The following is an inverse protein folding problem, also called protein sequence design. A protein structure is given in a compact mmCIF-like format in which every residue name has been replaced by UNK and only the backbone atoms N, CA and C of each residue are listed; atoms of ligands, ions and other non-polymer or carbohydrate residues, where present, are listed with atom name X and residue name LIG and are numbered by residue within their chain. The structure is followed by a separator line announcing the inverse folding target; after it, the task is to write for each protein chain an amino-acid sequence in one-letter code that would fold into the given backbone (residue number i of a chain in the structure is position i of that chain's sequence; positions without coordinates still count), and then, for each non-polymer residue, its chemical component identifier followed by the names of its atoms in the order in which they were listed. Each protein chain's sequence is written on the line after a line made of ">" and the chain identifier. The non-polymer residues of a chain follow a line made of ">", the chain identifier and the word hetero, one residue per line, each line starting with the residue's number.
data_IF_430851032758
#
_entry.id   IF_430851032758
#
_cell.length_a   1.000
_cell.length_b   1.000
_cell.length_c   1.000
_cell.angle_alpha   90.00
_cell.angle_beta   90.00
_cell.angle_gamma   90.00
#
_symmetry.space_group_name_H-M   'P 1'
#
loop_
_entity.id
_entity.type
_entity.pdbx_description
1 polymer ?
#
# COMPACT_ATOMS: atom_id res chain seq x y z
N UNK A 1 7.19 -10.39 6.44
CA UNK A 1 7.80 -9.33 5.36
C UNK A 1 8.68 -10.11 4.36
N UNK A 2 8.06 -10.42 3.38
CA UNK A 2 8.84 -10.85 2.24
C UNK A 2 10.13 -9.87 1.19
N UNK A 3 11.35 -9.75 1.63
CA UNK A 3 12.27 -8.63 0.88
C UNK A 3 12.56 -9.34 -0.07
N UNK A 4 12.01 -9.66 -1.60
CA UNK A 4 13.19 -10.34 -1.99
C UNK A 4 13.19 -8.98 -3.21
N UNK A 5 14.54 -8.86 -3.41
CA UNK A 5 15.22 -8.11 -4.05
C UNK A 5 15.62 -6.58 -3.54
N UNK A 6 15.10 -6.00 -2.53
CA UNK A 6 14.81 -4.49 -1.98
C UNK A 6 13.80 -3.90 -2.34
N UNK A 7 12.65 -4.47 -3.14
CA UNK A 7 11.05 -3.91 -3.20
C UNK A 7 10.36 -4.40 -2.19
N UNK A 8 9.74 -3.36 -1.37
CA UNK A 8 9.06 -3.35 -0.64
C UNK A 8 7.58 -3.50 -0.82
N UNK A 9 6.08 -4.36 -0.74
CA UNK A 9 5.03 -4.48 -0.72
C UNK A 9 4.02 -3.88 -0.31
N UNK A 10 3.12 -2.72 0.36
CA UNK A 10 2.31 -2.35 1.01
C UNK A 10 1.24 -2.41 -0.06
N UNK A 11 0.16 -3.01 0.99
CA UNK A 11 -1.37 -3.14 0.75
C UNK A 11 -2.06 -1.97 1.11
N UNK A 12 -2.68 -1.21 0.95
CA UNK A 12 -3.58 -0.12 1.03
C UNK A 12 -5.00 0.10 0.56
N UNK A 13 -5.72 -0.57 1.36
CA UNK A 13 -7.50 -0.77 1.26
C UNK A 13 -7.87 0.38 0.15
N UNK A 14 -8.42 0.90 -0.53
CA UNK A 14 -9.03 1.44 -1.39
C UNK A 14 -10.54 2.05 -1.03
N UNK A 15 -10.22 2.69 0.68
CA UNK A 15 -11.48 3.05 1.21
C UNK A 15 -11.02 5.03 1.32
N UNK A 16 -12.23 5.53 1.83
CA UNK A 16 -12.35 6.97 2.37
C UNK A 16 -11.52 7.39 3.63
N UNK A 17 -10.70 6.17 4.43
CA UNK A 17 -10.32 6.71 5.26
C UNK A 17 -8.46 6.22 5.36
N UNK A 18 -8.48 5.87 4.21
CA UNK A 18 -6.96 5.83 3.23
C UNK A 18 -6.75 6.30 1.75
N UNK A 19 -7.74 7.08 1.10
CA UNK A 19 -8.10 7.96 0.32
C UNK A 19 -8.81 8.96 0.35
N UNK A 20 -8.60 10.20 0.19
CA UNK A 20 -9.63 11.57 -0.39
C UNK A 20 -10.25 11.04 -1.32
N UNK A 21 -10.95 11.80 -1.40
CA UNK A 21 -12.27 12.41 -2.85
C UNK A 21 -11.40 12.49 -3.93
N UNK A 22 -9.98 12.81 -4.33
CA UNK A 22 -9.46 13.53 -5.50
C UNK A 22 -8.58 12.09 -5.43
N UNK A 23 -8.51 11.03 -4.81
CA UNK A 23 -8.19 9.32 -4.71
C UNK A 23 -6.16 9.82 -4.20
N UNK A 24 -6.28 10.73 -3.61
CA UNK A 24 -4.79 10.40 -2.97
C UNK A 24 -4.71 10.07 -1.83
N UNK A 25 -3.44 9.52 -1.27
CA UNK A 25 -3.44 8.93 -0.24
C UNK A 25 -3.52 10.31 1.26
N UNK A 26 -4.22 9.77 2.21
CA UNK A 26 -4.16 10.59 3.16
C UNK A 26 -2.22 10.39 4.08
N UNK A 27 -2.35 11.51 4.80
CA UNK A 27 -1.26 11.13 4.98
C UNK A 27 -0.59 10.81 6.32
N UNK A 28 -1.23 9.77 6.34
CA UNK A 28 -1.33 8.55 7.62
C UNK A 28 -1.96 7.20 6.83
N UNK A 29 -1.99 6.68 5.54
CA UNK A 29 -2.69 5.62 5.36
C UNK A 29 -2.38 4.46 5.95
N UNK A 30 -3.55 3.53 6.09
CA UNK A 30 -3.28 2.19 6.91
C UNK A 30 -2.46 0.99 5.67
N UNK A 31 -1.35 0.92 5.51
CA UNK A 31 -0.79 -0.10 5.13
C UNK A 31 -0.76 -1.63 5.61
N UNK A 32 -1.34 -2.74 4.76
CA UNK A 32 -1.74 -3.89 5.17
C UNK A 32 -0.52 -4.50 4.51
N UNK A 33 -0.37 -6.12 5.38
CA UNK A 33 0.93 -7.01 4.50
C UNK A 33 0.31 -8.01 3.57
N UNK A 34 0.87 -8.62 2.74
CA UNK A 34 -0.09 -10.05 2.06
C UNK A 34 -0.64 -10.84 2.95
N UNK A 35 -0.25 -11.09 4.28
CA UNK A 35 -1.13 -11.98 5.40
C UNK A 35 -2.24 -11.24 5.68
N UNK A 36 -2.35 -9.81 5.78
CA UNK A 36 -3.67 -9.22 6.02
C UNK A 36 -4.60 -8.42 5.36
N UNK A 37 -4.29 -8.67 3.77
CA UNK A 37 -4.99 -8.32 2.51
C UNK A 37 -6.58 -9.65 2.84
N UNK A 38 -7.98 -9.52 2.60
CA UNK A 38 -8.68 -9.93 1.94
C UNK A 38 -8.79 -10.08 0.62
N UNK A 39 -9.89 -11.56 0.51
CA UNK A 39 -9.97 -11.44 -0.74
C UNK A 39 -11.54 -10.59 -1.51
N UNK A 40 -11.68 -10.27 -2.33
CA UNK A 40 -12.68 -9.32 -2.94
C UNK A 40 -12.56 -7.68 -2.31
N UNK A 41 -11.40 -7.44 -1.96
CA UNK A 41 -11.19 -6.02 -1.49
C UNK A 41 -10.27 -5.23 -2.31
N UNK A 42 -10.58 -4.03 -3.03
CA UNK A 42 -9.87 -3.45 -3.99
C UNK A 42 -8.52 -2.75 -3.11
N UNK A 43 -7.56 -2.86 -3.65
CA UNK A 43 -6.05 -2.17 -3.00
C UNK A 43 -5.17 -1.78 -3.57
N UNK A 44 -4.57 -0.62 -3.48
CA UNK A 44 -3.68 0.18 -4.16
C UNK A 44 -2.66 -0.33 -3.59
N UNK A 45 -1.36 -0.80 -4.54
CA UNK A 45 -0.65 -1.41 -4.31
C UNK A 45 0.62 -0.07 -3.92
N UNK A 46 1.27 0.03 -2.97
CA UNK A 46 2.33 1.01 -2.81
C UNK A 46 3.69 -0.08 -2.80
N UNK A 47 4.19 0.47 -4.18
CA UNK A 47 5.48 -0.14 -4.02
C UNK A 47 7.10 0.45 -4.43
N UNK A 48 7.90 0.31 -2.58
CA UNK A 48 9.17 1.23 -2.48
C UNK A 48 10.30 0.37 -2.42
N UNK A 49 11.20 1.31 -3.27
CA UNK A 49 12.72 0.67 -3.91
C UNK A 49 13.61 0.53 -2.87
N UNK A 50 14.84 0.28 -2.88
CA UNK A 50 16.16 0.82 -1.90
C UNK A 50 16.70 1.76 -2.78
N UNK A 51 16.21 1.92 -4.12
CA UNK A 51 17.28 2.51 -5.13
C UNK A 51 16.46 4.38 -4.92
N UNK A 52 15.97 4.58 -4.29
CA UNK A 52 15.77 5.80 -3.78
C UNK A 52 14.59 6.00 -5.25
N UNK A 53 13.27 5.75 -5.29
CA UNK A 53 12.18 6.59 -5.92
C UNK A 53 11.61 7.37 -5.19
N UNK A 54 12.14 8.86 -5.14
CA UNK A 54 11.32 9.97 -4.40
C UNK A 54 10.02 10.33 -4.83
#
# INVERSE_FOLDING_TARGET
>A
LLVRNGIFFEFIPFNSSNFDEEGRLVGKPKALTLEEVQEGVDYALLISTCSGAW
#
